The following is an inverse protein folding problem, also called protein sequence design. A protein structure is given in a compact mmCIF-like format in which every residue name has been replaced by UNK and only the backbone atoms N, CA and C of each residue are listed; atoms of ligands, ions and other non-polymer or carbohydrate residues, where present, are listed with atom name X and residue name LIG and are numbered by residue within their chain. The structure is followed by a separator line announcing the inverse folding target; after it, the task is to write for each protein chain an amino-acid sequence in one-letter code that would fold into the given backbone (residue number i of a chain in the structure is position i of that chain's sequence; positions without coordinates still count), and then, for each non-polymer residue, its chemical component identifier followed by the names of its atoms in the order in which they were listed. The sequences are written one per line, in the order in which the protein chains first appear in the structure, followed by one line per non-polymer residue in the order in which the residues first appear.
data_IF_326574564860
#
_entry.id   IF_326574564860
#
_cell.length_a   1.000
_cell.length_b   1.000
_cell.length_c   1.000
_cell.angle_alpha   90.00
_cell.angle_beta   90.00
_cell.angle_gamma   90.00
#
_symmetry.space_group_name_H-M   'P 1'
#
loop_
_entity.id
_entity.type
_entity.pdbx_description
1 polymer ?
#
# COMPACT_ATOMS: atom_id res chain seq x y z
N UNK A 1 -41.96 36.23 12.84
CA UNK A 1 -40.80 36.31 12.08
C UNK A 1 -40.27 34.71 12.02
N UNK A 2 -41.30 33.69 12.83
CA UNK A 2 -40.48 32.19 12.45
C UNK A 2 -41.72 31.46 11.63
N UNK A 3 -42.60 31.91 10.96
CA UNK A 3 -43.29 30.86 10.24
C UNK A 3 -43.20 31.12 9.25
N UNK A 4 -42.83 32.46 8.22
CA UNK A 4 -42.63 32.88 6.87
C UNK A 4 -41.23 31.82 6.14
N UNK A 5 -39.81 31.72 7.70
CA UNK A 5 -38.98 31.15 7.17
C UNK A 5 -38.95 29.17 6.98
N UNK A 6 -40.14 28.89 7.55
CA UNK A 6 -40.29 27.48 7.37
C UNK A 6 -41.36 27.37 6.03
N UNK A 7 -41.94 28.27 5.55
CA UNK A 7 -42.35 27.87 4.30
C UNK A 7 -41.34 28.04 2.77
N UNK A 8 -40.63 29.20 3.12
CA UNK A 8 -39.32 29.15 2.09
C UNK A 8 -38.39 28.29 2.04
N UNK A 9 -38.06 27.34 3.14
CA UNK A 9 -37.55 26.04 3.20
C UNK A 9 -37.79 24.78 2.50
N UNK A 10 -39.19 24.89 2.70
CA UNK A 10 -40.21 23.57 2.20
C UNK A 10 -40.68 23.99 0.53
N UNK A 11 -40.24 25.57 0.22
CA UNK A 11 -40.26 25.51 -1.11
C UNK A 11 -39.27 25.56 -2.09
N UNK A 12 -38.54 25.60 -1.52
CA UNK A 12 -36.72 25.26 -1.46
C UNK A 12 -36.69 23.95 -2.18
N UNK A 13 -36.96 23.40 -0.90
CA UNK A 13 -36.67 21.59 -1.22
C UNK A 13 -37.84 21.05 -2.01
N UNK A 14 -38.94 21.60 -2.60
CA UNK A 14 -39.41 21.08 -3.60
C UNK A 14 -38.96 22.04 -4.83
N UNK A 15 -38.43 23.22 -5.12
CA UNK A 15 -37.68 23.23 -6.29
C UNK A 15 -36.33 22.66 -6.23
N UNK A 16 -35.65 21.92 -5.46
CA UNK A 16 -34.66 21.21 -5.51
C UNK A 16 -34.92 19.79 -6.06
N UNK A 17 -36.24 19.05 -5.46
CA UNK A 17 -36.44 17.95 -5.71
C UNK A 17 -37.13 18.09 -7.49
N UNK A 18 -37.81 18.66 -7.88
CA UNK A 18 -38.13 19.50 -9.43
C UNK A 18 -37.05 19.20 -10.16
N UNK A 19 -35.91 20.10 -9.09
CA UNK A 19 -34.43 20.47 -10.42
C UNK A 19 -34.05 18.75 -10.30
N UNK A 20 -33.78 18.40 -9.53
CA UNK A 20 -33.17 16.56 -9.24
C UNK A 20 -34.27 16.02 -10.62
N UNK A 21 -34.76 15.73 -10.12
CA UNK A 21 -36.08 15.52 -11.09
C UNK A 21 -36.20 15.68 -12.23
N UNK A 22 -36.02 16.69 -12.92
CA UNK A 22 -35.72 17.44 -14.47
C UNK A 22 -34.46 16.82 -14.56
N UNK A 23 -33.20 16.95 -13.83
CA UNK A 23 -31.72 16.08 -14.25
C UNK A 23 -31.93 15.52 -14.62
N UNK A 24 -32.65 14.18 -13.26
CA UNK A 24 -32.75 12.93 -13.62
C UNK A 24 -33.71 12.39 -15.27
N UNK A 25 -34.02 13.29 -15.74
CA UNK A 25 -34.95 13.63 -16.98
C UNK A 25 -33.84 13.92 -18.30
N UNK A 26 -33.18 14.88 -18.25
CA UNK A 26 -32.39 15.47 -19.08
C UNK A 26 -31.31 14.20 -19.42
N UNK A 27 -30.41 13.42 -18.41
CA UNK A 27 -29.35 12.64 -18.17
C UNK A 27 -29.51 11.58 -18.99
N UNK A 28 -30.97 10.83 -19.21
CA UNK A 28 -31.03 9.95 -19.58
C UNK A 28 -30.39 8.50 -18.74
N UNK A 29 -30.50 8.72 -17.51
CA UNK A 29 -30.03 7.38 -16.81
C UNK A 29 -31.63 7.52 -15.74
N UNK A 30 -31.71 5.84 -15.58
CA UNK A 30 -32.97 5.75 -14.98
C UNK A 30 -32.86 4.58 -14.52
N UNK A 31 -33.61 4.36 -13.10
CA UNK A 31 -33.52 3.10 -11.88
C UNK A 31 -33.19 1.92 -12.71
N UNK A 32 -33.56 2.05 -13.57
CA UNK A 32 -33.82 0.52 -14.93
C UNK A 32 -32.34 0.31 -15.02
N UNK A 33 -31.22 1.48 -14.88
CA UNK A 33 -29.71 1.20 -15.42
C UNK A 33 -28.59 0.47 -14.33
N UNK A 34 -29.39 0.26 -13.39
CA UNK A 34 -29.22 -0.56 -11.74
C UNK A 34 -29.62 -1.70 -11.94
N UNK A 35 -30.66 -1.94 -12.66
CA UNK A 35 -31.17 -3.53 -12.89
C UNK A 35 -30.30 -4.19 -14.36
N UNK A 36 -29.73 -5.10 -13.58
CA UNK A 36 -28.95 -6.25 -14.73
C UNK A 36 -30.29 -6.87 -15.92
N UNK A 37 -30.71 -5.91 -16.71
CA UNK A 37 -31.90 -6.14 -17.47
C UNK A 37 -31.97 -6.80 -18.59
N UNK A 38 -30.44 -7.95 -18.37
CA UNK A 38 -29.79 -8.92 -19.71
C UNK A 38 -31.44 -10.16 -19.92
N UNK A 39 -31.37 -10.16 -20.47
CA UNK A 39 -32.63 -11.89 -20.80
C UNK A 39 -31.56 -13.22 -20.34
N UNK A 40 -31.69 -13.57 -19.39
CA UNK A 40 -31.43 -15.53 -18.99
C UNK A 40 -31.75 -16.11 -20.38
N UNK A 41 -30.03 -16.36 -20.45
CA UNK A 41 -30.23 -17.79 -21.84
C UNK A 41 -30.97 -18.25 -21.64
N UNK A 42 -31.59 -18.97 -20.99
CA UNK A 42 -32.74 -19.92 -21.12
C UNK A 42 -33.97 -19.42 -21.32
N UNK A 43 -34.13 -18.06 -21.71
CA UNK A 43 -35.63 -17.65 -22.02
C UNK A 43 -35.25 -16.69 -23.64
N UNK A 44 -34.04 -17.48 -24.41
CA UNK A 44 -33.43 -16.29 -25.20
C UNK A 44 -33.35 -18.03 -26.40
N UNK A 45 -35.03 -17.48 -27.14
CA UNK A 45 -35.53 -18.47 -28.76
C UNK A 45 -34.68 -18.16 -29.92
N UNK A 46 -33.60 -18.77 -30.33
CA UNK A 46 -32.86 -17.92 -31.63
C UNK A 46 -33.85 -18.01 -33.04
N UNK A 47 -34.96 -18.98 -32.96
CA UNK A 47 -35.76 -19.11 -33.67
C UNK A 47 -37.55 -18.46 -33.28
N UNK A 48 -37.43 -17.65 -32.63
CA UNK A 48 -38.70 -17.21 -31.81
C UNK A 48 -38.96 -16.28 -32.65
N UNK A 49 -40.24 -15.46 -32.36
CA UNK A 49 -40.41 -14.23 -32.59
C UNK A 49 -40.25 -13.04 -32.12
N UNK A 50 -39.46 -13.53 -30.71
CA UNK A 50 -38.85 -12.13 -30.33
C UNK A 50 -38.02 -11.69 -30.82
N UNK A 51 -37.75 -10.49 -31.06
CA UNK A 51 -36.14 -9.39 -31.53
C UNK A 51 -35.54 -9.60 -30.98
N UNK A 52 -34.30 -10.21 -31.11
CA UNK A 52 -33.25 -10.77 -30.61
C UNK A 52 -31.87 -9.12 -30.50
N UNK A 53 -31.34 -8.58 -29.55
CA UNK A 53 -30.63 -7.50 -29.65
C UNK A 53 -28.74 -7.79 -29.54
N UNK A 54 -28.39 -7.26 -29.66
CA UNK A 54 -26.48 -7.68 -29.75
C UNK A 54 -26.47 -8.40 -28.55
N UNK A 55 -26.89 -8.13 -27.65
CA UNK A 55 -26.38 -8.82 -26.26
C UNK A 55 -26.88 -10.54 -26.12
N UNK A 56 -28.37 -10.50 -26.37
CA UNK A 56 -28.92 -12.27 -26.86
C UNK A 56 -28.27 -12.88 -27.52
N UNK A 57 -28.01 -12.02 -28.53
CA UNK A 57 -26.97 -12.91 -29.94
C UNK A 57 -26.02 -13.33 -29.38
N UNK A 58 -25.30 -12.71 -28.93
CA UNK A 58 -23.78 -12.80 -27.83
C UNK A 58 -23.83 -13.96 -27.22
N UNK A 59 -24.77 -13.82 -25.68
CA UNK A 59 -25.04 -14.66 -25.06
C UNK A 59 -25.04 -16.29 -25.89
N UNK A 60 -25.69 -16.24 -26.59
CA UNK A 60 -25.77 -17.40 -27.97
C UNK A 60 -24.72 -17.78 -28.28
N UNK A 61 -23.98 -17.15 -28.71
CA UNK A 61 -22.14 -17.31 -29.01
C UNK A 61 -22.01 -17.78 -28.36
N UNK A 62 -21.14 -17.54 -27.17
CA UNK A 62 -21.14 -17.95 -26.16
C UNK A 62 -21.48 -19.29 -25.57
N UNK A 63 -22.70 -19.86 -25.19
CA UNK A 63 -23.01 -20.91 -25.34
C UNK A 63 -22.61 -21.89 -26.69
N UNK A 64 -23.01 -21.55 -27.81
CA UNK A 64 -22.50 -22.48 -28.77
C UNK A 64 -20.99 -22.36 -28.56
N UNK A 65 -20.11 -21.53 -28.05
CA UNK A 65 -18.29 -21.35 -28.34
C UNK A 65 -18.50 -22.56 -26.81
N UNK A 66 -18.83 -23.10 -26.40
CA UNK A 66 -19.03 -24.05 -25.08
C UNK A 66 -19.18 -25.26 -25.23
N UNK A 67 -20.15 -25.53 -26.32
CA UNK A 67 -21.08 -26.56 -26.71
C UNK A 67 -19.99 -26.75 -28.21
N UNK A 68 -18.82 -26.25 -28.45
CA UNK A 68 -17.79 -26.87 -29.08
C UNK A 68 -18.16 -26.28 -30.58
N UNK A 69 -19.79 -26.10 -31.01
CA UNK A 69 -20.11 -25.54 -32.45
C UNK A 69 -19.42 -24.35 -32.94
N UNK A 70 -18.97 -24.55 -33.28
CA UNK A 70 -17.69 -23.12 -34.32
C UNK A 70 -18.51 -22.57 -35.04
N UNK A 71 -19.65 -23.27 -35.72
CA UNK A 71 -20.10 -22.68 -36.88
C UNK A 71 -21.10 -22.08 -36.55
N UNK A 72 -21.77 -22.58 -35.43
CA UNK A 72 -23.29 -21.93 -35.19
C UNK A 72 -22.77 -20.77 -33.68
N UNK A 73 -21.23 -20.77 -33.62
CA UNK A 73 -20.65 -19.41 -32.77
C UNK A 73 -20.67 -17.96 -33.74
N UNK A 74 -19.59 -18.64 -34.75
CA UNK A 74 -19.75 -17.51 -35.95
C UNK A 74 -20.97 -17.13 -36.13
N UNK A 75 -22.04 -17.95 -36.62
CA UNK A 75 -23.28 -17.19 -37.02
C UNK A 75 -23.96 -16.63 -36.00
N UNK A 76 -23.97 -16.86 -34.51
CA UNK A 76 -24.29 -15.68 -33.81
C UNK A 76 -23.51 -14.61 -33.20
N UNK A 77 -22.10 -14.59 -33.49
CA UNK A 77 -21.41 -13.55 -33.12
C UNK A 77 -21.42 -12.35 -34.51
N UNK A 78 -21.89 -12.82 -35.38
CA UNK A 78 -22.37 -11.67 -36.52
C UNK A 78 -23.52 -11.38 -36.62
N UNK A 79 -24.49 -12.32 -36.02
CA UNK A 79 -25.49 -11.75 -35.94
C UNK A 79 -25.84 -10.15 -34.66
N UNK A 80 -24.87 -10.49 -33.35
CA UNK A 80 -24.91 -9.97 -32.56
C UNK A 80 -24.08 -8.30 -33.25
N UNK A 81 -22.72 -9.16 -34.22
CA UNK A 81 -22.53 -7.65 -34.77
C UNK A 81 -23.25 -6.58 -35.57
N UNK A 82 -24.27 -7.60 -36.22
CA UNK A 82 -25.24 -7.09 -37.23
C UNK A 82 -26.06 -6.09 -36.81
N UNK A 83 -26.33 -6.11 -35.15
CA UNK A 83 -27.07 -5.66 -34.30
C UNK A 83 -26.37 -4.40 -33.79
N UNK A 84 -25.06 -4.85 -33.29
CA UNK A 84 -24.16 -3.08 -33.04
C UNK A 84 -22.80 -3.44 -33.63
N UNK A 85 -22.31 -2.82 -34.64
CA UNK A 85 -21.42 -2.79 -34.87
C UNK A 85 -20.52 -2.00 -34.24
N UNK A 86 -20.64 -1.21 -32.98
CA UNK A 86 -19.52 -1.20 -32.31
C UNK A 86 -19.32 -1.55 -31.36
N UNK A 87 -19.78 -2.76 -31.04
CA UNK A 87 -19.32 -3.96 -29.93
C UNK A 87 -18.41 -4.61 -30.02
N UNK A 88 -17.50 -3.91 -29.70
CA UNK A 88 -16.13 -4.41 -28.71
C UNK A 88 -15.96 -6.09 -28.21
N UNK A 89 -16.81 -6.39 -27.26
CA UNK A 89 -16.93 -8.18 -27.28
C UNK A 89 -17.02 -9.01 -28.50
N UNK A 90 -18.37 -8.54 -29.28
CA UNK A 90 -18.79 -9.21 -30.47
C UNK A 90 -17.45 -9.74 -31.57
N UNK A 91 -16.70 -7.78 -31.79
CA UNK A 91 -15.35 -8.36 -32.25
C UNK A 91 -14.32 -9.02 -32.14
N UNK A 92 -13.83 -8.94 -30.59
CA UNK A 92 -13.00 -9.42 -30.03
C UNK A 92 -13.32 -11.40 -30.06
N UNK A 93 -14.87 -11.69 -29.91
CA UNK A 93 -14.93 -13.16 -29.96
C UNK A 93 -14.68 -13.35 -31.37
N UNK A 94 -15.24 -12.54 -32.98
CA UNK A 94 -15.00 -12.87 -34.19
C UNK A 94 -13.67 -13.06 -34.33
N UNK A 95 -12.48 -12.25 -33.81
CA UNK A 95 -11.43 -12.69 -33.69
C UNK A 95 -10.95 -14.09 -33.23
N UNK A 96 -11.22 -14.77 -31.79
CA UNK A 96 -10.76 -15.92 -31.72
C UNK A 96 -11.67 -16.32 -32.46
N UNK A 97 -12.82 -16.45 -33.01
CA UNK A 97 -13.40 -17.67 -34.23
C UNK A 97 -12.28 -17.28 -35.49
N UNK A 98 -11.92 -16.47 -36.13
CA UNK A 98 -10.77 -16.50 -37.32
C UNK A 98 -9.59 -16.92 -36.66
N UNK A 99 -8.86 -16.92 -35.50
CA UNK A 99 -8.03 -17.64 -34.79
C UNK A 99 -8.17 -19.18 -35.06
N UNK A 100 -9.17 -19.62 -34.38
CA UNK A 100 -9.49 -21.12 -34.43
C UNK A 100 -9.36 -21.61 -35.96
N UNK A 101 -9.89 -21.24 -36.69
CA UNK A 101 -10.17 -21.45 -38.09
C UNK A 101 -8.79 -20.96 -39.02
N UNK A 102 -7.90 -20.99 -38.49
CA UNK A 102 -6.20 -20.68 -38.58
C UNK A 102 -5.83 -19.41 -39.40
N UNK A 103 -7.03 -18.36 -39.38
CA UNK A 103 -6.68 -17.16 -39.94
C UNK A 103 -5.94 -16.21 -39.08
N UNK A 104 -4.47 -16.61 -39.01
CA UNK A 104 -3.96 -15.25 -38.01
C UNK A 104 -4.18 -13.95 -38.38
N UNK A 105 -3.89 -13.78 -39.49
CA UNK A 105 -3.82 -12.24 -39.87
C UNK A 105 -4.75 -11.56 -39.49
N UNK A 106 -6.11 -12.34 -40.30
CA UNK A 106 -7.91 -11.39 -40.20
C UNK A 106 -7.77 -11.18 -38.64
N UNK A 107 -7.71 -12.46 -37.72
CA UNK A 107 -7.61 -12.62 -36.30
C UNK A 107 -7.22 -11.30 -35.70
N UNK A 108 -5.71 -11.19 -35.89
CA UNK A 108 -5.30 -10.09 -35.15
C UNK A 108 -6.17 -8.66 -35.57
N UNK A 109 -6.12 -8.41 -36.94
CA UNK A 109 -7.32 -7.48 -37.67
C UNK A 109 -8.12 -6.78 -37.12
N UNK A 110 -8.90 -7.69 -36.74
CA UNK A 110 -10.09 -7.30 -36.09
C UNK A 110 -10.21 -7.78 -34.50
N UNK A 111 -9.03 -8.21 -33.79
CA UNK A 111 -8.48 -7.98 -32.46
C UNK A 111 -8.22 -6.63 -32.03
N UNK A 112 -7.38 -6.37 -33.04
CA UNK A 112 -6.82 -4.44 -33.12
C UNK A 112 -8.27 -3.67 -33.23
N UNK A 113 -9.36 -3.75 -34.02
CA UNK A 113 -10.03 -3.16 -34.33
C UNK A 113 -11.37 -3.59 -32.82
N UNK A 114 -11.24 -4.54 -32.53
CA UNK A 114 -12.19 -4.38 -31.33
C UNK A 114 -11.64 -3.51 -30.05
N UNK A 115 -10.21 -3.68 -29.83
CA UNK A 115 -9.37 -2.45 -28.93
C UNK A 115 -10.29 -0.93 -29.37
N UNK A 116 -9.88 -0.43 -30.27
CA UNK A 116 -10.47 0.48 -30.77
C UNK A 116 -12.09 0.73 -30.48
N UNK A 117 -13.36 -0.10 -30.69
CA UNK A 117 -14.33 0.23 -30.49
C UNK A 117 -14.33 -0.26 -29.04
N UNK A 118 -13.54 -0.32 -28.13
CA UNK A 118 -13.92 -0.33 -26.30
C UNK A 118 -13.90 0.43 -26.09
N UNK A 119 -14.94 1.15 -25.98
CA UNK A 119 -15.62 2.55 -25.15
C UNK A 119 -15.85 2.42 -23.39
N UNK A 120 -15.08 1.42 -23.42
CA UNK A 120 -14.72 1.45 -21.51
C UNK A 120 -15.38 0.13 -20.70
N UNK A 121 -15.82 -0.60 -21.92
CA UNK A 121 -16.51 -1.95 -21.49
C UNK A 121 -15.10 -3.05 -21.20
N UNK A 122 -15.44 -3.42 -19.71
CA UNK A 122 -14.43 -4.24 -18.99
C UNK A 122 -14.32 -6.17 -19.56
N UNK A 123 -15.70 -6.18 -20.29
CA UNK A 123 -15.99 -7.69 -21.51
C UNK A 123 -14.97 -7.64 -22.37
N UNK A 124 -14.82 -6.48 -23.15
CA UNK A 124 -13.84 -6.79 -24.56
C UNK A 124 -13.18 -6.89 -24.01
N UNK A 125 -12.06 -6.51 -22.76
CA UNK A 125 -10.65 -6.23 -22.47
C UNK A 125 -10.25 -7.52 -21.82
N UNK A 126 -11.46 -8.24 -21.45
CA UNK A 126 -11.24 -9.82 -20.93
C UNK A 126 -10.83 -10.63 -22.18
N UNK A 127 -11.85 -10.84 -22.89
CA UNK A 127 -11.77 -11.48 -24.41
C UNK A 127 -10.05 -11.09 -25.39
N UNK A 128 -10.21 -9.71 -25.24
CA UNK A 128 -8.68 -9.42 -26.01
C UNK A 128 -7.71 -9.92 -25.01
N UNK A 129 -7.73 -10.23 -23.74
CA UNK A 129 -6.22 -10.61 -23.08
C UNK A 129 -6.31 -12.15 -23.33
N UNK A 130 -7.36 -12.42 -23.17
CA UNK A 130 -7.65 -14.36 -23.69
C UNK A 130 -6.85 -14.47 -25.24
N UNK A 131 -7.82 -13.05 -25.50
CA UNK A 131 -7.06 -13.63 -27.37
C UNK A 131 -5.00 -13.44 -27.28
N UNK A 132 -4.84 -12.37 -26.86
CA UNK A 132 -3.71 -11.80 -26.92
C UNK A 132 -2.62 -13.05 -26.23
N UNK A 133 -3.28 -13.81 -24.93
CA UNK A 133 -2.49 -14.58 -24.60
C UNK A 133 -2.53 -16.00 -25.60
N UNK A 134 -3.35 -16.26 -25.97
CA UNK A 134 -3.59 -17.48 -27.10
C UNK A 134 -2.64 -17.41 -28.36
N UNK A 135 -1.81 -15.95 -28.49
CA UNK A 135 -1.53 -15.81 -29.74
C UNK A 135 0.34 -15.26 -29.31
N UNK A 136 0.75 -15.38 -27.80
CA UNK A 136 1.81 -15.30 -26.89
C UNK A 136 2.25 -13.93 -27.45
N UNK A 137 1.15 -12.89 -27.79
CA UNK A 137 1.64 -11.37 -27.96
C UNK A 137 2.01 -10.78 -26.84
N UNK A 138 2.92 -10.57 -26.18
CA UNK A 138 3.09 -10.66 -24.65
C UNK A 138 2.83 -8.43 -24.73
N UNK A 139 3.73 -7.97 -25.82
CA UNK A 139 3.28 -6.71 -25.84
C UNK A 139 1.94 -6.12 -25.76
N UNK A 140 0.90 -6.57 -26.52
CA UNK A 140 0.10 -6.37 -26.26
C UNK A 140 -1.19 -7.05 -25.30
N UNK A 141 -0.87 -8.29 -24.81
CA UNK A 141 -1.44 -8.89 -23.57
C UNK A 141 -1.32 -7.22 -22.36
N UNK A 142 0.22 -7.05 -22.45
CA UNK A 142 0.69 -5.95 -21.17
C UNK A 142 -0.35 -4.59 -21.59
N UNK A 143 -0.73 -3.86 -22.57
CA UNK A 143 -1.15 -2.47 -22.76
C UNK A 143 -3.21 -3.45 -22.10
N UNK A 144 -3.10 -4.39 -22.86
CA UNK A 144 -4.92 -4.47 -22.05
C UNK A 144 -4.66 -4.80 -21.15
N UNK A 145 -3.77 -5.84 -19.60
CA UNK A 145 -3.92 -5.62 -18.73
C UNK A 145 -3.48 -4.06 -17.93
N UNK A 146 -2.67 -3.14 -18.75
CA UNK A 146 -3.41 -1.61 -17.77
C UNK A 146 -4.52 -1.29 -18.11
N UNK A 147 -4.67 -1.44 -19.05
CA UNK A 147 -6.49 -0.88 -19.15
C UNK A 147 -7.10 -1.59 -18.03
N UNK A 148 -7.01 -2.94 -17.95
CA UNK A 148 -8.02 -3.53 -16.53
C UNK A 148 -7.56 -3.48 -15.32
N UNK A 149 -6.19 -3.36 -14.94
CA UNK A 149 -6.06 -2.65 -13.75
C UNK A 149 -6.07 -1.34 -13.64
N UNK A 150 -6.14 -0.49 -14.52
CA UNK A 150 -7.00 0.94 -14.16
C UNK A 150 -8.17 1.32 -13.75
N UNK A 151 -8.86 0.10 -14.54
CA UNK A 151 -10.57 -0.27 -14.15
C UNK A 151 -11.43 -0.58 -12.89
N UNK A 152 -10.36 -2.04 -12.75
CA UNK A 152 -10.94 -2.58 -11.58
C UNK A 152 -9.84 -3.64 -11.32
N UNK A 153 -9.77 -2.93 -9.61
CA UNK A 153 -9.11 -3.21 -8.55
C UNK A 153 -8.95 -4.86 -8.36
N UNK A 154 -10.14 -5.14 -8.10
CA UNK A 154 -10.02 -6.52 -8.16
C UNK A 154 -9.66 -7.46 -8.66
N UNK A 155 -9.36 -7.41 -9.61
CA UNK A 155 -8.10 -8.14 -11.03
C UNK A 155 -6.69 -8.01 -10.51
N UNK A 156 -6.48 -7.25 -9.35
CA UNK A 156 -5.37 -7.20 -8.99
C UNK A 156 -4.30 -8.33 -8.42
N UNK A 157 -5.45 -9.37 -7.46
CA UNK A 157 -4.82 -10.22 -7.02
C UNK A 157 -4.71 -11.31 -8.22
N UNK A 158 -5.78 -11.33 -9.27
CA UNK A 158 -5.05 -12.71 -10.06
C UNK A 158 -4.11 -11.71 -11.21
N UNK A 159 -4.09 -10.71 -11.44
CA UNK A 159 -2.79 -10.58 -12.44
C UNK A 159 -1.83 -9.66 -12.12
N UNK A 160 -1.31 -9.24 -10.94
CA UNK A 160 0.29 -9.03 -10.60
C UNK A 160 0.62 -10.20 -10.22
N UNK A 161 0.66 -11.83 -10.06
CA UNK A 161 1.63 -12.58 -10.40
C UNK A 161 1.71 -12.87 -11.26
N UNK A 162 1.48 -12.87 -12.55
CA UNK A 162 1.60 -12.84 -13.98
C UNK A 162 2.61 -11.59 -14.85
N UNK A 163 2.30 -10.46 -13.55
CA UNK A 163 2.95 -9.08 -13.63
C UNK A 163 4.58 -9.34 -13.42
N UNK A 164 4.63 -9.61 -12.16
CA UNK A 164 5.65 -10.24 -11.68
C UNK A 164 6.20 -11.37 -12.69
N UNK A 165 5.97 -12.22 -13.09
CA UNK A 165 6.84 -13.70 -13.84
C UNK A 165 7.33 -12.66 -14.95
N UNK A 166 6.17 -11.64 -15.78
CA UNK A 166 7.00 -10.99 -16.89
C UNK A 166 7.76 -10.05 -16.88
N UNK A 167 8.07 -9.39 -15.66
CA UNK A 167 8.89 -8.24 -15.11
C UNK A 167 10.67 -9.25 -14.46
N UNK A 168 10.09 -9.96 -14.20
CA UNK A 168 11.22 -11.07 -13.54
C UNK A 168 12.05 -12.09 -15.00
N UNK A 169 11.34 -12.00 -15.84
CA UNK A 169 11.80 -12.63 -17.46
C UNK A 169 12.38 -11.66 -18.17
N UNK A 170 14.11 -11.64 -18.36
CA UNK A 170 14.49 -10.43 -19.46
C UNK A 170 13.72 -10.54 -20.89
N UNK A 171 13.14 -11.27 -21.31
CA UNK A 171 12.60 -11.40 -22.74
C UNK A 171 11.35 -10.62 -22.33
N UNK A 172 10.52 -10.19 -21.46
CA UNK A 172 9.48 -9.29 -20.91
C UNK A 172 9.91 -8.64 -20.53
N UNK A 173 10.50 -8.30 -19.37
CA UNK A 173 10.69 -7.15 -18.62
C UNK A 173 10.95 -5.90 -19.08
N UNK A 174 11.02 -5.47 -20.07
CA UNK A 174 10.92 -4.07 -21.22
C UNK A 174 9.71 -3.93 -21.50
N UNK A 175 8.87 -4.95 -21.16
CA UNK A 175 7.43 -4.19 -21.75
C UNK A 175 6.89 -3.79 -20.24
N UNK A 176 7.11 -3.60 -18.97
CA UNK A 176 6.84 -3.25 -17.80
C UNK A 176 7.50 -2.18 -17.41
N UNK A 177 8.88 -1.99 -17.31
CA UNK A 177 9.76 -1.37 -16.71
C UNK A 177 9.39 0.50 -17.15
N UNK A 178 8.64 0.46 -18.40
CA UNK A 178 7.99 1.75 -18.86
C UNK A 178 7.02 2.26 -17.89
N UNK A 179 6.51 1.12 -17.14
CA UNK A 179 4.93 1.81 -16.18
C UNK A 179 6.23 1.98 -15.07
N UNK A 180 7.26 1.75 -14.57
CA UNK A 180 8.27 2.45 -13.52
C UNK A 180 8.42 3.81 -13.82
N UNK A 181 8.80 3.89 -14.94
CA UNK A 181 8.93 5.25 -15.31
C UNK A 181 7.53 6.54 -15.07
N UNK A 182 6.68 6.32 -16.12
CA UNK A 182 5.25 6.33 -16.33
C UNK A 182 4.05 5.92 -15.48
N UNK A 183 4.44 5.78 -14.10
CA UNK A 183 3.22 5.02 -13.45
C UNK A 183 2.11 5.49 -13.55
N UNK A 184 1.29 3.91 -14.07
CA UNK A 184 -0.13 4.22 -13.34
C UNK A 184 -0.85 3.84 -12.77
N UNK A 185 -2.17 4.28 -12.09
CA UNK A 185 -2.61 4.21 -10.88
C UNK A 185 -2.45 2.66 -10.06
N UNK A 186 -2.65 1.31 -11.02
CA UNK A 186 -2.47 0.74 -9.75
C UNK A 186 -0.83 0.26 -9.46
N UNK A 187 0.12 1.19 -9.46
CA UNK A 187 1.56 0.86 -9.80
C UNK A 187 2.13 0.56 -8.31
N UNK A 188 1.39 1.48 -7.41
CA UNK A 188 2.12 1.59 -6.31
C UNK A 188 1.57 0.14 -5.45
N UNK A 189 0.04 -0.54 -5.85
CA UNK A 189 -0.50 -1.59 -5.17
C UNK A 189 0.47 -2.67 -5.91
N UNK A 190 1.15 -2.71 -7.36
CA UNK A 190 1.96 -3.55 -7.51
C UNK A 190 3.56 -3.69 -6.51
N UNK A 191 3.58 -2.59 -6.64
CA UNK A 191 4.99 -2.66 -6.00
C UNK A 191 4.85 -3.31 -4.68
N UNK A 192 3.97 -2.77 -3.83
CA UNK A 192 3.38 -3.32 -2.19
C UNK A 192 3.37 -5.03 -2.47
N UNK A 193 2.57 -5.11 -3.84
CA UNK A 193 2.23 -6.66 -4.04
C UNK A 193 4.22 -7.26 -3.96
N UNK A 194 4.67 -6.47 -5.02
CA UNK A 194 6.09 -7.21 -4.62
C UNK A 194 7.08 -7.54 -3.87
N UNK A 195 6.78 -5.96 -3.25
CA UNK A 195 7.67 -5.98 -1.84
C UNK A 195 7.32 -6.79 -0.39
N UNK A 196 6.07 -7.32 -0.85
CA UNK A 196 5.50 -8.06 0.39
C UNK A 196 5.10 -9.52 0.01
N UNK A 197 5.69 -10.01 -1.28
CA UNK A 197 5.87 -11.29 -1.83
C UNK A 197 7.04 -12.20 -1.73
N UNK A 198 6.96 -12.77 -0.60
CA UNK A 198 8.68 -14.15 -0.69
C UNK A 198 9.19 -14.36 -2.47
N UNK A 199 8.10 -14.81 -3.23
CA UNK A 199 8.62 -15.41 -4.55
C UNK A 199 8.81 -13.94 -5.10
N UNK A 200 8.78 -13.12 -4.96
CA UNK A 200 9.84 -11.84 -5.87
C UNK A 200 11.39 -11.97 -5.49
N UNK A 201 12.01 -11.95 -6.40
CA UNK A 201 13.46 -11.46 -6.00
C UNK A 201 14.29 -10.28 -5.79
N UNK A 202 14.75 -10.21 -4.76
CA UNK A 202 15.87 -8.97 -4.63
C UNK A 202 15.84 -8.16 -5.70
N UNK A 203 16.78 -8.75 -6.63
CA UNK A 203 17.74 -8.19 -7.85
C UNK A 203 16.04 -7.43 -8.57
N UNK A 204 15.24 -7.54 -9.04
CA UNK A 204 13.86 -7.61 -9.37
C UNK A 204 13.42 -6.47 -9.10
N UNK A 205 13.20 -6.33 -7.52
CA UNK A 205 12.82 -5.05 -6.69
C UNK A 205 13.38 -4.22 -6.65
N UNK A 206 15.11 -4.36 -6.43
CA UNK A 206 15.87 -3.11 -6.33
C UNK A 206 15.81 -3.03 -8.04
N UNK A 207 15.52 -3.45 -8.91
CA UNK A 207 15.98 -3.07 -10.43
C UNK A 207 14.72 -1.98 -10.60
N UNK A 208 13.29 -2.16 -10.31
CA UNK A 208 12.09 -1.53 -10.46
C UNK A 208 12.09 -0.03 -9.19
N UNK A 209 12.59 -0.52 -8.32
CA UNK A 209 12.58 1.26 -7.45
C UNK A 209 13.66 1.95 -7.93
N UNK A 210 15.08 1.16 -8.54
CA UNK A 210 16.41 1.93 -9.07
C UNK A 210 15.31 2.76 -10.33
N UNK A 211 14.79 2.40 -11.25
CA UNK A 211 13.81 2.99 -12.74
C UNK A 211 12.92 3.63 -11.59
N UNK A 212 11.95 3.77 -10.65
CA UNK A 212 11.33 4.33 -10.03
C UNK A 212 12.15 5.88 -9.56
N UNK A 213 13.34 5.72 -9.17
CA UNK A 213 14.24 6.58 -8.34
C UNK A 213 14.71 7.27 -9.53
N UNK A 214 14.74 6.90 -10.91
CA UNK A 214 15.67 8.22 -12.18
C UNK A 214 14.26 8.43 -12.91
N UNK A 215 12.87 8.41 -12.48
CA UNK A 215 11.52 8.75 -13.15
C UNK A 215 11.72 10.32 -12.96
N UNK A 216 11.07 11.23 -13.65
CA UNK A 216 10.63 12.31 -13.19
C UNK A 216 9.45 12.97 -12.36
N UNK A 217 8.48 11.73 -12.42
CA UNK A 217 7.58 11.50 -11.13
C UNK A 217 8.19 10.95 -9.46
N UNK A 218 7.66 11.70 -9.11
CA UNK A 218 8.01 11.39 -7.54
C UNK A 218 7.68 10.28 -7.18
N UNK A 219 8.16 9.70 -5.93
CA UNK A 219 7.88 8.10 -5.52
C UNK A 219 6.58 8.03 -5.02
N UNK A 220 5.71 7.44 -5.59
CA UNK A 220 3.81 6.94 -4.83
C UNK A 220 4.57 6.69 -3.16
N UNK A 221 3.24 7.22 -3.08
CA UNK A 221 2.77 6.60 -1.67
C UNK A 221 3.17 6.05 -1.03
N UNK A 222 4.16 5.51 -0.07
CA UNK A 222 4.38 4.32 0.34
C UNK A 222 5.65 3.35 -0.37
N UNK A 223 5.94 3.61 -1.93
CA UNK A 223 6.61 2.72 -2.26
C UNK A 223 8.28 2.62 -1.74
N UNK A 224 9.15 3.92 -1.11
CA UNK A 224 10.00 3.81 -0.06
C UNK A 224 9.87 3.32 0.83
N UNK A 225 8.77 2.94 1.84
CA UNK A 225 8.65 2.32 2.75
C UNK A 225 8.56 1.15 2.46
N UNK A 226 7.53 0.85 1.66
CA UNK A 226 7.58 -0.81 1.57
C UNK A 226 9.30 -1.55 1.14
N UNK A 227 10.15 -0.89 0.09
CA UNK A 227 11.38 -0.76 0.09
C UNK A 227 12.23 -1.48 0.75
N UNK A 228 12.20 -0.11 1.78
CA UNK A 228 13.05 -0.56 3.39
C UNK A 228 12.36 -1.41 3.72
N UNK A 229 11.05 -1.61 4.20
CA UNK A 229 10.76 -2.92 5.22
C UNK A 229 11.14 -4.19 4.49
N UNK A 230 10.76 -4.13 2.80
CA UNK A 230 11.42 -5.42 2.24
C UNK A 230 12.96 -5.24 2.46
N UNK A 231 13.91 -4.80 2.48
CA UNK A 231 15.30 -4.85 3.34
C UNK A 231 15.21 -5.16 4.57
N UNK A 232 14.57 -4.85 5.12
CA UNK A 232 15.10 -4.70 6.97
C UNK A 232 14.06 -6.65 6.57
N UNK A 233 13.44 -7.31 6.54
CA UNK A 233 12.71 -8.46 6.02
C UNK A 233 13.83 -9.74 5.81
N UNK A 234 14.35 -8.68 4.60
CA UNK A 234 15.48 -9.99 4.26
C UNK A 234 16.63 -9.33 4.90
N UNK A 235 17.00 -9.15 5.62
CA UNK A 235 18.25 -8.52 6.94
C UNK A 235 18.90 -7.79 6.23
N UNK A 236 18.49 -7.23 5.12
CA UNK A 236 19.69 -6.42 4.48
C UNK A 236 19.62 -5.16 5.16
N UNK A 237 20.50 -4.83 6.55
CA UNK A 237 20.28 -3.75 7.34
C UNK A 237 21.09 -3.00 7.07
N UNK A 238 22.26 -2.74 6.29
CA UNK A 238 23.19 -1.21 5.62
C UNK A 238 22.73 -1.11 4.43
N UNK A 239 22.06 -1.61 3.14
CA UNK A 239 21.24 -1.62 2.79
C UNK A 239 19.79 -0.61 2.48
N UNK A 240 18.97 -1.06 3.73
CA UNK A 240 17.75 -0.40 4.31
C UNK A 240 18.12 1.18 5.35
N UNK A 241 19.54 1.05 5.55
CA UNK A 241 19.46 1.92 6.14
C UNK A 241 20.10 3.10 5.32
N UNK A 242 20.84 3.13 4.25
CA UNK A 242 21.30 3.91 2.85
C UNK A 242 20.25 4.52 1.71
N UNK A 243 19.28 3.46 2.01
CA UNK A 243 17.99 4.08 1.29
C UNK A 243 16.95 4.82 2.37
N UNK A 244 16.94 4.86 3.88
CA UNK A 244 16.25 5.53 4.63
C UNK A 244 17.06 6.88 4.61
N UNK A 245 18.19 7.04 4.52
CA UNK A 245 19.00 7.97 4.93
C UNK A 245 18.98 8.96 3.87
N UNK A 246 19.28 8.32 2.57
CA UNK A 246 18.96 9.23 1.37
C UNK A 246 17.51 9.76 1.10
N UNK A 247 16.35 9.45 2.10
CA UNK A 247 14.91 9.87 1.99
C UNK A 247 14.69 10.96 2.88
N UNK A 248 16.11 10.85 4.08
CA UNK A 248 15.46 12.14 4.88
C UNK A 248 15.54 13.50 4.56
N UNK A 249 14.82 14.56 4.41
CA UNK A 249 14.51 15.71 4.11
C UNK A 249 16.69 16.12 4.35
N UNK A 250 16.97 17.22 3.55
CA UNK A 250 18.11 17.97 3.97
C UNK A 250 18.46 18.27 4.67
N UNK A 251 17.98 18.72 5.74
CA UNK A 251 18.50 19.73 7.04
C UNK A 251 18.17 18.39 7.80
N UNK A 252 17.73 17.37 7.72
CA UNK A 252 17.74 15.93 8.70
C UNK A 252 18.68 14.78 8.24
N UNK A 253 19.21 15.08 6.79
CA UNK A 253 20.35 14.20 5.99
C UNK A 253 21.67 14.45 6.31
N UNK A 254 21.61 15.75 7.09
CA UNK A 254 23.04 16.12 8.13
C UNK A 254 23.42 15.64 9.17
N UNK A 255 22.34 14.72 9.75
CA UNK A 255 22.42 13.86 10.85
C UNK A 255 23.48 12.70 10.66
N UNK A 256 24.55 12.62 11.75
CA UNK A 256 25.43 11.83 12.22
C UNK A 256 25.42 10.98 12.95
N UNK A 257 24.48 11.01 14.08
CA UNK A 257 24.90 10.69 15.39
C UNK A 257 23.97 9.60 15.61
N UNK A 258 24.56 8.23 15.39
CA UNK A 258 23.71 6.85 15.96
C UNK A 258 22.45 6.96 16.43
N UNK A 259 21.48 8.10 17.26
CA UNK A 259 20.07 7.76 17.22
C UNK A 259 19.16 9.33 16.81
N UNK A 260 18.43 8.71 15.32
CA UNK A 260 18.04 9.82 14.96
C UNK A 260 16.84 10.44 15.25
N UNK A 261 16.72 11.95 15.22
CA UNK A 261 16.17 12.43 16.33
C UNK A 261 15.80 12.51 17.51
N UNK A 262 16.43 12.41 18.28
CA UNK A 262 16.89 12.01 20.09
C UNK A 262 15.98 12.80 20.60
N UNK A 263 16.03 14.66 19.97
CA UNK A 263 14.87 15.56 20.99
C UNK A 263 13.94 15.89 19.73
N UNK A 264 13.19 14.87 19.29
CA UNK A 264 12.08 14.68 18.51
C UNK A 264 11.10 16.23 18.01
N UNK A 265 12.22 16.83 17.29
CA UNK A 265 12.17 18.06 16.33
C UNK A 265 11.78 17.96 15.15
N UNK A 266 11.77 17.16 14.46
CA UNK A 266 11.21 16.58 12.97
C UNK A 266 10.01 16.20 13.14
N UNK A 267 9.31 15.86 11.66
CA UNK A 267 8.21 15.03 11.52
C UNK A 267 8.96 13.47 11.42
N UNK A 268 7.87 12.39 11.72
CA UNK A 268 8.13 11.04 12.09
C UNK A 268 7.42 10.12 11.41
N UNK A 269 7.70 9.25 10.23
CA UNK A 269 7.49 8.82 9.50
C UNK A 269 7.17 6.96 9.61
N UNK A 270 7.33 6.57 10.68
CA UNK A 270 7.16 5.31 11.42
C UNK A 270 7.69 4.71 10.00
N UNK A 271 9.33 4.81 9.75
CA UNK A 271 9.50 4.10 8.61
C UNK A 271 11.30 3.95 8.90
N UNK A 272 11.63 2.82 8.12
CA UNK A 272 13.08 2.59 8.15
C UNK A 272 13.77 2.80 9.51
N UNK A 273 14.70 3.43 9.96
CA UNK A 273 15.15 3.74 11.20
C UNK A 273 14.88 5.45 11.50
N UNK A 274 13.58 5.35 11.60
CA UNK A 274 12.96 6.81 12.28
C UNK A 274 12.15 6.08 13.32
N UNK A 275 11.79 7.32 14.14
CA UNK A 275 10.80 7.14 15.33
C UNK A 275 9.71 6.13 15.03
N UNK A 276 9.52 4.76 15.89
CA UNK A 276 8.37 4.05 15.53
C UNK A 276 6.78 4.57 16.87
N UNK A 277 6.23 5.38 16.55
CA UNK A 277 4.83 5.53 17.61
C UNK A 277 3.38 4.27 17.18
N UNK A 278 3.57 3.25 17.93
CA UNK A 278 1.83 2.87 17.98
C UNK A 278 1.20 3.01 18.50
N UNK A 279 0.01 3.75 18.30
CA UNK A 279 -1.50 4.09 18.46
C UNK A 279 -1.71 2.91 19.16
N UNK A 280 -2.36 3.67 20.40
CA UNK A 280 -3.21 2.56 21.39
C UNK A 280 -4.15 3.55 21.99
N UNK A 281 -5.33 2.97 22.13
CA UNK A 281 -6.57 3.75 22.81
C UNK A 281 -6.43 4.41 23.90
N UNK A 282 -5.66 4.04 24.97
CA UNK A 282 -5.16 4.01 26.48
C UNK A 282 -3.98 4.81 26.84
N UNK A 283 -3.40 5.71 25.57
CA UNK A 283 -2.08 6.14 25.71
C UNK A 283 -2.28 7.79 24.05
N UNK A 284 -1.42 8.39 24.46
CA UNK A 284 -0.99 9.50 23.62
C UNK A 284 0.02 9.27 23.21
N UNK A 285 0.83 9.65 22.60
CA UNK A 285 2.34 9.43 21.80
C UNK A 285 2.08 10.66 21.07
N UNK A 286 3.05 11.86 21.16
CA UNK A 286 3.61 13.02 20.23
C UNK A 286 4.38 13.61 21.11
N UNK A 287 5.08 14.66 20.05
CA UNK A 287 5.90 15.41 20.11
C UNK A 287 4.84 16.72 20.76
N UNK A 288 5.28 17.11 21.70
CA UNK A 288 4.77 18.28 22.58
C UNK A 288 5.99 19.58 22.96
N UNK A 289 5.23 20.51 23.11
CA UNK A 289 5.79 21.57 23.72
C UNK A 289 6.08 21.34 25.22
N UNK A 290 7.05 22.24 25.92
CA UNK A 290 7.14 21.69 27.70
C UNK A 290 7.98 23.06 28.33
N UNK A 291 8.50 23.12 29.58
CA UNK A 291 9.54 23.63 30.25
C UNK A 291 10.98 22.87 29.97
N UNK A 292 12.14 23.73 29.82
CA UNK A 292 13.51 22.56 30.49
C UNK A 292 13.62 21.47 29.18
N UNK A 293 12.71 21.61 28.19
CA UNK A 293 13.81 20.83 27.33
C UNK A 293 14.45 21.96 26.40
N UNK A 294 15.53 21.04 26.17
CA UNK A 294 16.62 21.44 24.71
C UNK A 294 15.65 21.50 23.27
N UNK A 295 15.80 22.45 22.15
CA UNK A 295 14.65 22.47 21.53
C UNK A 295 13.86 23.43 21.01
N UNK A 296 12.43 22.83 20.48
CA UNK A 296 11.43 23.36 20.60
C UNK A 296 10.04 22.21 21.19
N UNK A 297 10.47 20.88 21.07
CA UNK A 297 10.07 19.84 21.09
C UNK A 297 10.43 19.04 22.42
N UNK A 298 9.44 18.08 23.14
CA UNK A 298 10.02 16.82 23.76
C UNK A 298 8.89 15.56 23.49
N UNK A 299 9.24 14.40 23.26
CA UNK A 299 8.44 13.31 23.66
C UNK A 299 7.25 13.20 24.30
N UNK A 300 5.91 13.51 24.15
CA UNK A 300 5.00 13.39 24.85
C UNK A 300 4.17 11.76 24.95
N UNK A 301 4.50 11.46 26.53
CA UNK A 301 3.56 9.99 26.40
C UNK A 301 2.23 10.21 27.74
N UNK A 302 1.45 10.33 27.40
CA UNK A 302 0.50 10.80 28.39
C UNK A 302 -0.37 9.65 28.53
N UNK A 303 -0.94 9.25 29.86
CA UNK A 303 -1.02 7.72 29.72
C UNK A 303 -2.84 8.02 30.76
N UNK A 304 -3.73 7.57 29.81
CA UNK A 304 -5.09 7.60 30.37
C UNK A 304 -5.54 7.08 31.39
N UNK A 305 -6.07 6.93 32.43
CA UNK A 305 -6.06 6.05 33.77
C UNK A 305 -6.98 4.75 33.17
N UNK A 306 -5.69 3.81 33.43
CA UNK A 306 -6.15 2.23 33.44
C UNK A 306 -6.58 1.58 32.96
N UNK A 307 -6.14 0.80 32.44
CA UNK A 307 -5.80 -0.56 32.43
C UNK A 307 -4.07 -1.48 32.30
N UNK A 308 -4.39 -3.22 32.41
CA UNK A 308 -3.11 -3.61 31.98
C UNK A 308 -2.78 -3.29 30.72
N UNK A 309 -1.37 -3.04 30.22
CA UNK A 309 -0.86 -2.29 29.18
C UNK A 309 0.89 -2.09 28.87
N UNK A 310 0.89 -3.79 28.08
CA UNK A 310 1.92 -4.61 27.97
C UNK A 310 2.90 -3.39 26.73
N UNK A 311 3.32 -2.42 27.43
CA UNK A 311 3.74 -1.01 26.93
C UNK A 311 5.05 -1.43 25.87
N UNK A 312 5.29 -0.93 24.79
CA UNK A 312 6.48 -1.26 23.91
C UNK A 312 6.20 -0.29 22.45
N UNK A 313 5.45 0.60 22.75
CA UNK A 313 4.58 1.54 22.04
C UNK A 313 5.70 2.80 21.06
N UNK A 314 7.34 2.73 21.40
CA UNK A 314 8.03 4.01 21.20
C UNK A 314 9.05 2.79 21.06
N UNK A 315 9.69 3.09 19.72
CA UNK A 315 11.01 2.28 19.58
C UNK A 315 11.46 2.67 18.33
N UNK A 316 13.44 2.72 17.89
CA UNK A 316 13.88 3.13 17.28
C UNK A 316 14.95 2.09 16.80
N UNK A 317 14.40 1.79 15.37
CA UNK A 317 15.39 0.65 15.11
C UNK A 317 17.15 1.12 14.98
N UNK A 318 18.12 0.97 15.21
CA UNK A 318 19.74 0.97 15.41
C UNK A 318 20.31 -0.10 14.33
N UNK A 319 21.59 1.13 14.01
CA UNK A 319 22.41 -0.03 13.00
C UNK A 319 23.68 0.31 13.99
N UNK A 320 23.90 0.43 15.19
CA UNK A 320 25.09 0.30 15.75
C UNK A 320 26.44 -0.73 15.67
N UNK A 321 27.65 -0.59 15.21
CA UNK A 321 28.89 -1.29 15.12
C UNK A 321 29.27 -2.15 16.33
N UNK A 322 29.13 -3.34 16.17
CA UNK A 322 30.00 -3.81 17.51
C UNK A 322 31.57 -2.93 18.62
N UNK A 323 30.77 -2.50 19.70
CA UNK A 323 31.40 -1.68 20.41
C UNK A 323 30.48 -1.11 21.92
N UNK A 324 31.69 -0.79 22.59
CA UNK A 324 30.92 -0.22 23.76
C UNK A 324 30.53 1.37 23.57
N UNK A 325 29.45 1.81 24.00
CA UNK A 325 28.50 2.85 23.83
C UNK A 325 27.63 3.59 25.43
N UNK A 326 28.00 4.68 25.38
CA UNK A 326 27.16 4.90 26.22
C UNK A 326 25.79 5.70 25.82
N UNK A 327 24.68 5.32 26.06
CA UNK A 327 23.19 5.85 26.30
C UNK A 327 22.69 7.01 27.21
N UNK A 328 22.37 7.99 27.29
CA UNK A 328 21.74 9.23 27.68
C UNK A 328 20.87 9.29 27.06
N UNK A 329 20.27 10.34 28.26
CA UNK A 329 18.31 10.69 27.48
C UNK A 329 17.99 11.73 28.82
N UNK A 330 17.38 12.62 28.63
CA UNK A 330 16.50 13.39 29.11
C UNK A 330 14.99 12.87 29.46
N UNK A 331 14.64 12.85 30.92
CA UNK A 331 13.42 12.55 31.18
C UNK A 331 12.48 13.51 32.13
N UNK A 332 11.36 13.50 32.46
CA UNK A 332 10.59 14.40 33.17
C UNK A 332 9.61 13.20 33.17
N UNK A 333 9.00 13.01 34.18
CA UNK A 333 7.39 12.33 34.65
C UNK A 333 6.61 13.28 35.87
N UNK A 334 5.76 13.59 34.99
CA UNK A 334 4.78 14.42 35.56
C UNK A 334 3.22 13.87 35.96
N UNK A 335 2.96 13.81 37.82
CA UNK A 335 2.06 12.39 38.20
C UNK A 335 1.97 11.29 37.97
N UNK A 336 3.55 10.93 37.51
CA UNK A 336 3.35 9.45 37.02
C UNK A 336 3.20 8.33 38.05
N UNK A 337 2.74 7.48 38.02
CA UNK A 337 2.33 6.11 38.66
C UNK A 337 2.07 5.17 38.09
N UNK A 338 2.66 3.95 38.51
CA UNK A 338 2.97 2.76 38.37
C UNK A 338 3.69 2.06 39.53
N UNK A 339 3.34 0.24 39.19
CA UNK A 339 3.81 -0.68 39.57
C UNK A 339 5.40 -1.01 39.71
N UNK A 340 5.57 -1.27 38.50
CA UNK A 340 6.83 -1.40 38.46
C UNK A 340 7.51 -0.89 37.00
N UNK A 341 7.02 0.10 36.50
CA UNK A 341 7.63 1.13 35.76
C UNK A 341 8.05 1.31 34.51
N UNK A 342 8.83 1.65 33.84
CA UNK A 342 9.39 1.84 32.80
C UNK A 342 10.52 1.76 32.12
N UNK A 343 11.29 0.90 31.40
CA UNK A 343 12.54 0.96 31.46
C UNK A 343 12.80 1.08 29.53
N UNK A 344 14.07 1.80 29.41
CA UNK A 344 14.29 1.63 28.11
C UNK A 344 15.56 0.62 27.82
N UNK A 345 15.62 -0.86 26.80
CA UNK A 345 16.18 -1.60 26.41
C UNK A 345 16.92 -1.38 24.76
N UNK A 346 17.97 -1.69 24.95
CA UNK A 346 18.45 -1.96 23.50
C UNK A 346 18.17 -3.60 23.40
N UNK A 347 18.26 -4.19 22.35
CA UNK A 347 17.95 -5.52 21.80
C UNK A 347 18.75 -5.69 20.87
N UNK A 348 19.37 -7.25 21.01
CA UNK A 348 19.95 -7.57 19.33
C UNK A 348 18.27 -7.92 18.72
N UNK A 349 18.29 -7.38 17.52
CA UNK A 349 17.18 -8.03 16.61
C UNK A 349 17.17 -9.46 16.27
N UNK A 350 18.18 -10.28 15.93
CA UNK A 350 18.65 -11.50 15.55
C UNK A 350 17.82 -12.72 16.66
N UNK A 351 18.34 -12.57 18.23
CA UNK A 351 18.12 -13.39 18.87
C UNK A 351 17.25 -12.50 20.27
N UNK A 352 17.09 -11.39 20.38
CA UNK A 352 15.96 -10.76 20.78
C UNK A 352 16.75 -10.47 22.10
N UNK A 353 18.22 -10.32 22.42
CA UNK A 353 19.00 -10.75 23.44
C UNK A 353 19.13 -9.33 24.22
N UNK A 354 18.96 -8.26 25.71
CA UNK A 354 19.32 -7.40 26.11
C UNK A 354 20.56 -7.12 26.12
N UNK A 355 20.99 -6.23 25.55
CA UNK A 355 22.43 -5.69 25.66
C UNK A 355 22.19 -4.34 26.48
N UNK A 356 21.30 -3.80 26.64
CA UNK A 356 21.33 -2.57 27.99
C UNK A 356 20.28 -1.96 28.55
N UNK A 357 20.23 -1.76 29.67
CA UNK A 357 18.89 -1.36 29.95
C UNK A 357 18.97 0.25 30.72
N UNK A 358 18.04 0.87 31.08
CA UNK A 358 18.17 1.86 31.88
C UNK A 358 18.16 1.80 33.24
N UNK A 359 18.04 2.78 33.90
CA UNK A 359 16.86 2.66 34.80
C UNK A 359 15.65 3.11 35.27
N UNK A 360 14.94 2.45 36.08
CA UNK A 360 12.95 1.68 35.99
C UNK A 360 12.84 3.21 36.40
N UNK A 361 12.14 3.97 35.68
CA UNK A 361 11.51 4.80 35.78
C UNK A 361 10.14 5.00 36.60
N UNK A 362 9.83 5.34 37.39
CA UNK A 362 8.77 4.99 38.73
C UNK A 362 7.83 5.89 39.38
N UNK A 363 8.87 6.85 39.72
CA UNK A 363 8.87 7.78 40.46
C UNK A 363 8.54 9.44 39.56
N UNK A 364 7.68 10.21 40.18
CA UNK A 364 7.69 11.56 39.42
C UNK A 364 8.84 12.41 39.97
N UNK A 365 9.32 12.97 38.59
CA UNK A 365 11.06 13.76 39.00
C UNK A 365 10.87 15.03 37.84
N UNK A 366 11.29 16.21 38.28
CA UNK A 366 11.79 17.15 37.77
C UNK A 366 12.85 16.46 36.46
N UNK A 367 13.19 16.97 35.50
CA UNK A 367 14.16 16.95 34.13
C UNK A 367 15.37 16.23 35.20
N UNK A 368 15.80 15.27 34.49
CA UNK A 368 16.86 14.54 35.08
C UNK A 368 17.72 14.09 33.57
N UNK A 369 18.65 13.32 33.91
CA UNK A 369 19.60 12.76 32.93
C UNK A 369 19.80 11.32 33.34
N UNK A 370 20.11 10.24 32.76
CA UNK A 370 20.68 9.17 33.20
C UNK A 370 21.65 8.94 31.99
N UNK A 371 22.27 7.75 32.37
CA UNK A 371 23.16 7.11 31.56
C UNK A 371 23.22 5.69 32.11
N UNK A 372 23.40 4.74 30.59
CA UNK A 372 23.64 3.27 30.62
C UNK A 372 24.91 2.83 29.66
N UNK A 373 25.35 2.29 29.81
CA UNK A 373 26.46 1.04 29.32
C UNK A 373 25.73 0.63 27.90
N UNK A 374 25.68 0.52 27.07
CA UNK A 374 25.07 -0.70 25.94
C UNK A 374 26.89 -1.45 25.14
N UNK A 375 26.42 -2.60 25.54
CA UNK A 375 27.54 -3.49 25.02
C UNK A 375 27.05 -3.85 23.71
N UNK A 376 27.51 -3.73 22.10
CA UNK A 376 27.14 -4.27 21.01
C UNK A 376 28.29 -5.79 21.00
N UNK A 377 27.76 -6.96 20.91
CA UNK A 377 28.92 -8.25 20.70
C UNK A 377 28.64 -8.13 19.39
N UNK A 378 29.83 -8.71 18.91
CA UNK A 378 30.34 -9.16 17.76
C UNK A 378 29.94 -10.25 16.52
N UNK A 379 28.35 -11.06 17.54
CA UNK A 379 28.50 -11.99 16.51
C UNK A 379 26.70 -12.05 17.53
N UNK A 380 25.86 -11.80 16.13
CA UNK A 380 24.00 -12.14 16.33
C UNK A 380 23.43 -11.00 16.72
N UNK A 381 24.43 -9.73 16.76
CA UNK A 381 23.69 -8.35 16.72
C UNK A 381 23.44 -7.11 15.90
N UNK A 382 23.84 -7.34 14.35
CA UNK A 382 24.02 -7.01 13.53
C UNK A 382 23.03 -5.68 13.33
N UNK A 383 21.89 -5.61 14.02
CA UNK A 383 20.81 -4.05 13.94
C UNK A 383 20.23 -4.43 15.52
N UNK A 384 19.87 -3.58 16.46
CA UNK A 384 19.42 -3.14 17.41
C UNK A 384 18.19 -2.63 17.51
N UNK A 385 16.53 -2.62 18.14
CA UNK A 385 16.68 -2.10 18.85
C UNK A 385 16.33 -1.29 19.64
N UNK A 386 16.60 0.20 20.03
CA UNK A 386 16.39 0.76 21.16
C UNK A 386 14.49 1.26 21.41
N UNK A 387 13.47 0.59 22.66
CA UNK A 387 12.89 0.39 23.03
C UNK A 387 12.24 0.77 24.41
N UNK A 388 10.87 2.03 24.43
CA UNK A 388 10.82 1.91 25.58
C UNK A 388 9.67 1.06 26.52
N UNK A 389 10.20 0.18 26.99
CA UNK A 389 9.21 -0.98 27.99
C UNK A 389 8.68 -0.82 29.34
N UNK A 390 7.63 -1.88 29.53
CA UNK A 390 7.55 -2.18 30.55
C UNK A 390 8.43 -2.99 31.42
N UNK A 391 8.71 -2.53 32.63
CA UNK A 391 10.24 -3.42 33.36
C UNK A 391 9.72 -4.47 33.85
N UNK A 392 8.43 -4.63 34.15
CA UNK A 392 7.61 -6.05 34.43
C UNK A 392 7.13 -6.76 33.21
N UNK A 393 7.28 -8.09 33.13
CA UNK A 393 6.85 -9.13 32.29
C UNK A 393 4.98 -9.32 32.96
N UNK A 394 5.03 -8.85 34.22
CA UNK A 394 3.47 -9.27 34.68
C UNK A 394 2.52 -8.73 34.44
N UNK A 395 1.20 -9.03 33.83
CA UNK A 395 -0.02 -8.04 33.47
C UNK A 395 -0.02 -7.00 34.49
N UNK A 396 -0.24 -7.99 36.50
CA UNK A 396 -0.75 -7.03 37.22
C UNK A 396 0.28 -5.78 37.39
N UNK A 397 1.79 -5.66 37.00
CA UNK A 397 2.49 -5.07 37.39
C UNK A 397 2.48 -3.82 36.03
N UNK A 398 1.57 -3.84 34.99
CA UNK A 398 1.85 -2.83 33.74
C UNK A 398 0.87 -1.88 33.94
N UNK A 399 0.51 -1.45 34.72
CA UNK A 399 -0.69 -0.27 34.88
C UNK A 399 0.09 0.76 35.28
N UNK A 400 -0.30 2.15 34.30
CA UNK A 400 0.28 3.37 34.21
C UNK A 400 -0.49 4.37 34.15
N UNK A 401 -0.37 5.26 34.96
CA UNK A 401 -0.88 6.60 34.69
C UNK A 401 0.20 8.09 34.98
N UNK A 402 -0.65 9.26 33.97
CA UNK A 402 0.33 10.31 34.05
C UNK A 402 1.04 10.21 32.93
N UNK A 403 2.16 11.59 33.14
CA UNK A 403 2.69 11.73 32.20
C UNK A 403 3.92 11.35 32.13
N UNK A 404 4.57 11.21 31.22
CA UNK A 404 6.14 11.20 30.74
C UNK A 404 6.49 11.61 29.74
N UNK A 405 8.07 12.09 29.83
CA UNK A 405 8.61 13.55 28.64
C UNK A 405 9.46 12.47 29.18
N UNK A 406 9.95 12.51 27.21
CA UNK A 406 11.80 12.20 26.81
C UNK A 406 12.22 13.19 25.76
N UNK A 407 13.62 13.58 26.21
CA UNK A 407 14.60 14.65 25.18
C UNK A 407 15.69 14.06 25.29
N UNK A 408 16.74 14.86 24.12
CA UNK A 408 18.13 14.61 23.92
C UNK A 408 17.83 13.19 24.22
N UNK A 409 17.73 12.09 23.12
CA UNK A 409 18.45 10.87 23.42
C UNK A 409 19.39 10.18 22.51
N UNK A 410 20.25 9.78 23.12
CA UNK A 410 21.87 10.03 22.37
C UNK A 410 22.55 8.56 22.67
N UNK A 411 23.00 8.18 21.85
CA UNK A 411 24.20 7.13 21.88
C UNK A 411 25.42 7.53 21.45
N UNK A 412 26.43 7.41 22.37
CA UNK A 412 27.62 8.04 22.00
C UNK A 412 29.36 6.49 22.16
N UNK A 413 30.06 6.92 21.04
CA UNK A 413 31.00 5.22 21.42
C UNK A 413 31.50 5.59 22.57
N UNK A 414 32.34 5.01 23.58
CA UNK A 414 33.01 5.13 24.88
C UNK A 414 33.89 4.83 23.68
N UNK A 415 35.46 6.02 23.99
CA UNK A 415 36.31 5.82 22.95
C UNK A 415 37.17 4.56 24.42
N UNK A 416 37.32 3.53 23.79
CA UNK A 416 38.80 2.65 24.28
C UNK A 416 39.63 3.29 24.57
N UNK A 417 40.34 3.47 26.25
CA UNK A 417 41.10 3.71 26.55
C UNK A 417 42.00 2.13 26.02
N UNK A 418 42.70 2.66 25.20
CA UNK A 418 44.29 1.92 24.66
C UNK A 418 44.90 1.90 25.50
N UNK A 419 45.30 1.29 26.95
CA UNK A 419 46.71 1.15 27.42
C UNK A 419 47.91 0.57 26.88
#
# INVERSE_FOLDING_TARGET
MTTLFRQSGLVLFAVLALYLSISYRSGHVGPDDFIDTRRLIIDIDPNGWTQLDSDDWFQLAEQAQESGNLDLDQTYTLKALANNLSSGRAMAKLADIRLQQGNQTQAEQLANLAAKLATAHDETYLLLALFWAKTGKHAEIVKVWNMLLMRDASLHSGLFPHLRAMAGNPSTATLIEPFANNPPKWWGAFFNYLATDPQTSAVLLKHLYTLRLGSSLPLGEGEMTQYINRLVKDKRWTDAYAVWQTSLPQEAAAYKGLIYDGGFEGEWHNTGFDWFFTRHKQLKIQPDLTFGMDGHRALKINFNPSKHIKFQHVWQRLLLKPATYELSLRFRTDHFRTTKGLQWRVRCSEDDRVVAESPVLQESNNWSIFTAPVEVPSVNCETQVLRLEAASPYPHDQVFKGDIWFDDIQITPLANHDN
#
